data_IF_663949433298
#
_entry.id   IF_663949433298
#
_cell.length_a   1.000
_cell.length_b   1.000
_cell.length_c   1.000
_cell.angle_alpha   90.00
_cell.angle_beta   90.00
_cell.angle_gamma   90.00
#
_symmetry.space_group_name_H-M   'P 1'
#
loop_
_entity.id
_entity.type
_entity.pdbx_description
1 polymer ?
#
# COMPACT_ATOMS: atom_id res chain seq x y z
N UNK A 1 3.16 -11.17 -72.54
CA UNK A 1 2.88 -12.32 -71.29
C UNK A 1 4.01 -12.23 -70.93
N UNK A 2 5.45 -11.42 -71.10
CA UNK A 2 6.55 -12.23 -70.09
C UNK A 2 7.02 -11.30 -69.00
N UNK A 3 6.25 -9.67 -69.63
CA UNK A 3 6.97 -8.68 -68.40
C UNK A 3 6.49 -9.14 -66.95
N UNK A 4 5.34 -10.04 -67.03
CA UNK A 4 4.39 -10.08 -65.71
C UNK A 4 4.95 -11.14 -65.01
N UNK A 5 5.75 -12.13 -65.68
CA UNK A 5 6.45 -13.09 -64.73
C UNK A 5 7.53 -12.85 -64.14
N UNK A 6 8.02 -11.88 -64.31
CA UNK A 6 9.56 -10.91 -63.59
C UNK A 6 9.13 -9.91 -62.62
N UNK A 7 7.69 -9.82 -62.58
CA UNK A 7 7.65 -8.63 -60.92
C UNK A 7 7.18 -9.77 -59.87
N UNK A 8 6.65 -10.71 -60.60
CA UNK A 8 6.09 -12.21 -59.01
C UNK A 8 7.36 -12.70 -58.71
N UNK A 9 8.28 -12.87 -59.44
CA UNK A 9 9.54 -13.44 -58.68
C UNK A 9 10.49 -12.32 -57.59
N UNK A 10 10.80 -11.13 -57.88
CA UNK A 10 10.92 -9.97 -57.14
C UNK A 10 9.92 -10.17 -55.89
N UNK A 11 8.79 -9.78 -56.06
CA UNK A 11 7.34 -10.01 -54.85
C UNK A 11 7.44 -11.46 -53.59
N UNK A 12 7.87 -12.55 -54.56
CA UNK A 12 7.99 -13.27 -53.53
C UNK A 12 9.38 -13.84 -52.82
N UNK A 13 10.18 -13.03 -53.47
CA UNK A 13 12.14 -12.95 -52.44
C UNK A 13 11.70 -11.93 -51.36
N UNK A 14 10.74 -10.79 -51.60
CA UNK A 14 10.34 -10.11 -50.20
C UNK A 14 9.46 -10.49 -49.36
N UNK A 15 9.05 -11.40 -49.51
CA UNK A 15 7.72 -12.14 -48.39
C UNK A 15 8.37 -12.94 -47.67
N UNK A 16 9.58 -14.29 -48.32
CA UNK A 16 9.92 -14.97 -47.01
C UNK A 16 11.19 -14.56 -46.15
N UNK A 17 11.61 -13.15 -46.46
CA UNK A 17 12.48 -12.18 -45.46
C UNK A 17 12.90 -12.38 -44.14
N UNK A 18 11.15 -12.03 -44.05
CA UNK A 18 10.30 -11.45 -43.19
C UNK A 18 9.86 -13.07 -41.92
N UNK A 19 10.85 -14.07 -41.76
CA UNK A 19 10.20 -14.67 -40.43
C UNK A 19 10.90 -13.50 -39.53
N UNK A 20 10.15 -12.95 -38.60
CA UNK A 20 10.12 -12.45 -37.28
C UNK A 20 10.53 -13.91 -36.70
N UNK A 21 12.08 -14.03 -36.45
CA UNK A 21 12.73 -14.95 -35.05
C UNK A 21 11.44 -14.26 -33.89
N UNK A 22 11.02 -14.96 -33.49
CA UNK A 22 10.02 -14.58 -32.14
C UNK A 22 10.79 -15.28 -31.13
N UNK A 23 11.84 -14.55 -30.80
CA UNK A 23 13.04 -14.57 -30.35
C UNK A 23 12.36 -14.80 -28.58
N UNK A 24 12.44 -15.95 -27.86
CA UNK A 24 11.35 -16.42 -27.02
C UNK A 24 12.13 -15.25 -25.88
N UNK A 25 12.07 -14.83 -25.10
CA UNK A 25 12.83 -13.78 -24.05
C UNK A 25 12.31 -14.62 -22.95
N UNK A 26 13.51 -15.85 -22.81
CA UNK A 26 13.39 -16.56 -21.05
C UNK A 26 13.90 -15.25 -20.57
N UNK A 27 13.45 -15.37 -19.02
CA UNK A 27 13.91 -15.10 -17.60
C UNK A 27 14.76 -15.61 -17.57
N UNK A 28 16.22 -15.11 -17.43
CA UNK A 28 17.70 -15.90 -16.91
C UNK A 28 17.75 -15.18 -15.43
N UNK A 29 18.23 -16.77 -14.93
CA UNK A 29 18.96 -16.14 -13.19
C UNK A 29 20.08 -15.93 -13.33
N UNK A 30 20.29 -15.00 -12.56
CA UNK A 30 21.89 -14.64 -12.14
C UNK A 30 21.81 -14.71 -10.64
N UNK A 31 22.91 -15.63 -10.66
CA UNK A 31 22.96 -16.17 -8.85
C UNK A 31 23.99 -15.40 -8.73
N UNK A 32 23.97 -14.63 -7.61
CA UNK A 32 25.26 -14.33 -6.17
C UNK A 32 25.79 -15.43 -6.34
N UNK A 33 26.92 -14.70 -6.16
CA UNK A 33 27.95 -15.87 -4.84
C UNK A 33 27.89 -15.93 -3.99
N UNK A 34 27.27 -14.84 -3.16
CA UNK A 34 27.18 -14.71 -1.52
C UNK A 34 26.31 -13.55 -1.95
N UNK A 35 25.43 -13.65 -0.13
CA UNK A 35 24.17 -12.64 0.21
C UNK A 35 25.29 -11.14 0.10
N UNK A 36 26.20 -11.18 0.03
CA UNK A 36 26.78 -9.85 0.31
C UNK A 36 26.58 -9.07 -1.06
N UNK A 37 26.93 -7.44 -0.61
CA UNK A 37 26.47 -6.47 -1.51
C UNK A 37 26.51 -6.36 -2.82
N UNK A 38 28.23 -6.64 -2.68
CA UNK A 38 29.13 -6.53 -3.88
C UNK A 38 28.57 -7.45 -5.22
N UNK A 39 28.49 -8.80 -4.23
CA UNK A 39 27.86 -10.18 -5.17
C UNK A 39 26.50 -10.00 -5.41
N UNK A 40 25.24 -9.47 -4.85
CA UNK A 40 24.28 -9.14 -5.26
C UNK A 40 24.35 -7.81 -6.88
N UNK A 41 25.05 -6.88 -6.23
CA UNK A 41 25.20 -6.19 -6.95
C UNK A 41 25.54 -6.19 -8.41
N UNK A 42 26.78 -7.41 -8.68
CA UNK A 42 27.40 -7.87 -9.87
C UNK A 42 26.18 -8.84 -10.29
N UNK A 43 25.74 -9.42 -9.73
CA UNK A 43 24.18 -10.40 -10.47
C UNK A 43 23.27 -9.48 -11.08
N UNK A 44 23.17 -8.57 -10.08
CA UNK A 44 22.20 -7.42 -10.82
C UNK A 44 22.35 -6.59 -12.02
N UNK A 45 23.72 -6.30 -11.87
CA UNK A 45 24.57 -5.47 -13.46
C UNK A 45 24.33 -6.72 -14.42
N UNK A 46 24.71 -7.80 -14.23
CA UNK A 46 24.43 -8.76 -15.49
C UNK A 46 22.85 -9.27 -15.85
N UNK A 47 22.19 -8.90 -14.74
CA UNK A 47 20.65 -9.01 -15.17
C UNK A 47 20.39 -8.10 -16.32
N UNK A 48 19.24 -8.91 -16.92
CA UNK A 48 18.33 -7.60 -18.09
C UNK A 48 16.68 -7.46 -17.51
N UNK A 49 15.76 -6.62 -17.97
CA UNK A 49 14.40 -6.66 -17.71
C UNK A 49 13.97 -8.08 -17.89
N UNK A 50 13.09 -8.47 -16.51
CA UNK A 50 12.73 -9.68 -16.83
C UNK A 50 13.59 -10.63 -15.89
N UNK A 51 14.44 -10.55 -15.34
CA UNK A 51 15.03 -12.09 -15.29
C UNK A 51 14.79 -11.81 -13.21
N UNK A 52 15.90 -12.64 -13.01
CA UNK A 52 15.77 -12.75 -11.75
C UNK A 52 17.41 -12.98 -10.87
N UNK A 53 17.61 -12.24 -10.06
CA UNK A 53 18.59 -11.76 -9.20
C UNK A 53 18.52 -12.69 -7.75
N UNK A 54 18.91 -14.09 -8.47
CA UNK A 54 19.02 -14.95 -6.92
C UNK A 54 20.19 -14.72 -5.96
N UNK A 55 19.87 -14.73 -4.61
CA UNK A 55 20.45 -14.91 -3.64
C UNK A 55 20.98 -16.12 -3.00
N UNK A 56 22.33 -16.25 -2.46
CA UNK A 56 22.09 -17.59 -2.02
C UNK A 56 21.58 -17.71 -0.45
N UNK A 57 21.80 -18.32 0.25
CA UNK A 57 21.64 -18.54 1.44
C UNK A 57 23.12 -18.28 2.32
N UNK A 58 22.47 -17.47 3.34
CA UNK A 58 23.70 -16.52 4.15
C UNK A 58 23.31 -15.78 5.26
N UNK A 59 23.83 -14.84 6.39
CA UNK A 59 23.85 -13.73 6.79
C UNK A 59 24.83 -12.90 6.56
N UNK A 60 24.31 -11.51 5.49
CA UNK A 60 25.25 -10.69 5.24
C UNK A 60 24.73 -8.85 5.90
N UNK A 61 25.82 -8.41 6.27
CA UNK A 61 25.79 -7.17 6.50
C UNK A 61 25.86 -6.16 5.55
N UNK A 62 25.08 -5.12 5.49
CA UNK A 62 25.11 -4.19 4.49
C UNK A 62 24.96 -2.69 5.06
N UNK A 63 26.22 -1.94 4.86
CA UNK A 63 26.28 -0.90 5.11
C UNK A 63 25.47 0.53 4.34
N UNK A 64 25.09 0.21 3.29
CA UNK A 64 24.20 0.59 2.34
C UNK A 64 23.25 -0.73 1.42
N UNK A 65 22.84 0.48 0.72
CA UNK A 65 21.39 -0.20 0.08
C UNK A 65 21.70 -0.29 -1.76
N UNK A 66 21.19 -1.65 -2.44
CA UNK A 66 21.04 -1.61 -3.38
C UNK A 66 19.46 -1.17 -4.27
N UNK A 67 20.26 -0.19 -5.11
CA UNK A 67 19.28 0.62 -6.54
C UNK A 67 18.90 -0.26 -7.09
N UNK A 68 17.45 -0.67 -7.40
CA UNK A 68 16.93 -1.46 -8.36
C UNK A 68 16.17 -0.05 -9.30
N UNK A 69 16.99 -0.01 -10.25
CA UNK A 69 16.21 0.47 -11.62
C UNK A 69 15.89 0.14 -13.00
N UNK A 70 15.31 -1.36 -12.92
CA UNK A 70 15.08 -2.05 -14.04
C UNK A 70 14.42 -2.96 -13.36
N UNK A 71 13.25 -3.57 -13.94
CA UNK A 71 12.35 -4.73 -13.85
C UNK A 71 12.81 -5.95 -13.70
N UNK A 72 12.88 -6.70 -12.65
CA UNK A 72 13.46 -7.50 -12.13
C UNK A 72 12.97 -8.55 -10.83
N UNK A 73 13.20 -9.74 -10.69
CA UNK A 73 13.02 -10.47 -9.51
C UNK A 73 13.94 -10.20 -8.47
N UNK A 74 14.03 -9.83 -7.28
CA UNK A 74 14.85 -10.09 -6.24
C UNK A 74 14.86 -11.20 -5.33
N UNK A 75 15.72 -12.71 -5.47
CA UNK A 75 14.83 -13.61 -4.72
C UNK A 75 16.08 -14.05 -3.81
N UNK A 76 15.48 -13.84 -2.28
CA UNK A 76 16.82 -15.10 -1.44
C UNK A 76 16.49 -16.83 -2.02
N UNK A 77 17.36 -17.21 -0.56
CA UNK A 77 17.01 -18.51 -0.46
C UNK A 77 15.82 -19.18 0.37
N UNK A 78 14.57 -18.18 1.09
CA UNK A 78 14.07 -18.09 2.14
C UNK A 78 14.03 -17.56 3.27
N UNK A 79 13.77 -17.20 3.93
CA UNK A 79 13.47 -15.97 4.96
C UNK A 79 14.11 -16.92 5.97
N UNK A 80 14.46 -17.95 6.32
CA UNK A 80 15.13 -18.82 7.21
C UNK A 80 16.63 -19.09 6.82
N UNK A 81 17.07 -18.53 4.97
CA UNK A 81 18.19 -19.10 4.75
C UNK A 81 19.17 -17.94 4.38
N UNK A 82 18.46 -16.55 3.80
CA UNK A 82 18.99 -15.63 3.47
C UNK A 82 18.49 -14.46 4.58
N UNK A 83 19.46 -13.75 5.38
CA UNK A 83 19.41 -12.95 5.81
C UNK A 83 19.99 -11.34 5.63
N UNK A 84 19.53 -10.19 5.92
CA UNK A 84 20.49 -9.43 5.44
C UNK A 84 20.06 -8.24 6.50
N UNK A 85 21.21 -7.49 6.90
CA UNK A 85 21.45 -6.89 8.07
C UNK A 85 21.88 -5.88 7.87
N UNK A 86 20.86 -4.83 8.53
CA UNK A 86 21.10 -3.09 8.03
C UNK A 86 21.66 -2.94 9.27
N UNK A 87 23.28 -2.57 8.71
CA UNK A 87 24.67 -2.30 9.48
C UNK A 87 24.58 -0.80 9.22
N UNK A 88 23.79 0.06 8.29
CA UNK A 88 24.15 1.47 7.46
C UNK A 88 22.56 2.40 8.50
N UNK A 89 22.44 3.47 7.99
CA UNK A 89 21.47 4.27 7.90
C UNK A 89 20.21 4.45 6.73
N UNK A 90 20.88 3.32 6.04
CA UNK A 90 19.83 3.82 4.50
C UNK A 90 19.11 2.27 4.51
N UNK A 91 17.96 2.70 3.98
CA UNK A 91 17.27 1.65 3.00
C UNK A 91 18.17 0.25 2.93
N UNK A 92 17.76 -0.73 3.01
CA UNK A 92 18.52 -2.21 2.58
C UNK A 92 18.54 -2.17 0.71
N UNK A 93 16.83 -1.46 0.39
CA UNK A 93 16.72 -1.50 -1.22
C UNK A 93 15.90 -0.45 -1.46
N UNK A 94 16.77 0.18 -2.36
CA UNK A 94 15.94 1.22 -3.23
C UNK A 94 15.21 1.25 -4.57
N UNK A 95 13.98 1.08 -4.44
CA UNK A 95 13.33 0.72 -5.92
C UNK A 95 13.00 2.23 -6.32
N UNK A 96 13.74 2.20 -7.69
CA UNK A 96 13.87 3.85 -8.57
C UNK A 96 13.43 3.24 -9.68
N UNK A 97 12.26 2.56 -10.71
CA UNK A 97 12.08 2.20 -11.59
C UNK A 97 11.39 3.87 -12.81
N UNK A 98 12.05 3.94 -14.10
CA UNK A 98 11.35 4.73 -15.00
C UNK A 98 10.51 4.53 -15.46
N UNK A 99 9.69 3.60 -15.64
CA UNK A 99 8.75 3.01 -16.35
C UNK A 99 7.81 2.25 -15.81
N UNK A 100 6.14 1.86 -15.90
CA UNK A 100 5.70 0.63 -15.16
C UNK A 100 5.82 -0.84 -15.73
N UNK A 101 7.23 -1.41 -14.61
CA UNK A 101 7.38 -2.52 -15.17
C UNK A 101 7.54 -3.62 -14.04
N UNK A 102 7.91 -5.08 -14.06
CA UNK A 102 7.30 -5.50 -13.04
C UNK A 102 8.72 -5.79 -12.49
N UNK A 103 8.73 -5.31 -10.72
CA UNK A 103 9.59 -5.62 -9.88
C UNK A 103 9.06 -6.77 -8.60
N UNK A 104 9.59 -7.67 -8.41
CA UNK A 104 9.78 -8.37 -7.15
C UNK A 104 10.78 -8.84 -6.25
N UNK A 105 10.44 -8.40 -4.89
CA UNK A 105 11.03 -9.20 -4.07
C UNK A 105 10.85 -10.06 -3.02
N UNK A 106 11.39 -11.09 -2.77
CA UNK A 106 11.41 -12.01 -1.81
C UNK A 106 11.95 -13.25 -1.83
N UNK A 107 11.24 -13.90 -0.34
CA UNK A 107 11.94 -15.20 0.00
C UNK A 107 13.76 -14.52 0.96
N UNK A 108 13.52 -13.29 1.41
CA UNK A 108 14.43 -12.90 2.21
C UNK A 108 13.73 -11.97 3.64
N UNK A 109 15.07 -12.45 4.97
CA UNK A 109 14.87 -11.85 6.16
C UNK A 109 15.87 -10.21 6.05
N UNK A 110 15.07 -9.74 6.15
CA UNK A 110 15.49 -8.03 6.74
C UNK A 110 15.72 -7.90 7.89
N UNK A 111 16.63 -7.49 8.72
CA UNK A 111 17.04 -7.03 9.92
C UNK A 111 17.34 -5.59 9.99
N UNK A 112 16.16 -4.57 10.43
CA UNK A 112 16.79 -3.23 10.46
C UNK A 112 17.76 -2.81 11.79
N UNK A 113 17.55 -3.68 12.54
CA UNK A 113 18.45 -3.88 14.31
C UNK A 113 17.57 -3.08 15.06
N UNK A 114 17.11 -1.95 14.81
CA UNK A 114 16.41 -0.88 15.95
C UNK A 114 15.13 -0.38 14.57
N UNK A 115 14.14 -0.26 15.88
CA UNK A 115 12.98 0.14 15.34
C UNK A 115 12.92 1.87 15.63
N UNK A 116 13.80 2.38 16.06
CA UNK A 116 13.71 3.64 16.97
C UNK A 116 15.25 4.42 16.27
N UNK A 117 15.42 4.47 14.87
CA UNK A 117 16.31 5.04 13.94
C UNK A 117 15.64 5.78 12.49
N UNK A 118 16.28 6.01 11.26
CA UNK A 118 15.65 6.46 10.15
C UNK A 118 15.92 4.84 9.65
N UNK A 119 16.31 3.73 9.43
CA UNK A 119 16.43 2.44 8.83
C UNK A 119 15.14 2.08 7.78
N UNK A 120 15.05 1.78 7.10
CA UNK A 120 13.85 1.47 6.21
C UNK A 120 14.45 -0.52 5.40
N UNK A 121 13.93 -0.95 5.51
CA UNK A 121 14.31 -2.08 4.89
C UNK A 121 14.30 -2.29 3.06
N UNK A 122 13.13 -1.43 2.91
CA UNK A 122 12.62 -1.49 1.23
C UNK A 122 12.14 0.04 1.29
N UNK A 123 12.50 0.99 0.35
CA UNK A 123 11.82 2.29 -0.12
C UNK A 123 11.48 1.96 -1.78
N UNK A 124 10.37 2.01 -1.76
CA UNK A 124 9.30 2.14 -2.91
C UNK A 124 9.23 3.70 -3.94
N UNK A 125 10.36 4.20 -4.98
CA UNK A 125 10.22 5.59 -4.67
C UNK A 125 9.40 6.01 -6.44
N UNK A 126 8.06 5.42 -6.24
CA UNK A 126 6.99 5.87 -7.29
C UNK A 126 7.12 7.71 -7.84
N UNK A 127 6.08 7.74 -8.91
CA UNK A 127 6.66 9.16 -9.13
C UNK A 127 5.46 10.32 -8.63
N UNK A 128 5.97 11.28 -7.96
CA UNK A 128 4.92 12.45 -7.60
C UNK A 128 4.60 13.41 -8.17
N UNK A 129 4.81 13.28 -9.47
CA UNK A 129 4.18 14.42 -10.52
C UNK A 129 3.31 13.51 -11.18
N UNK A 130 2.58 12.45 -10.95
CA UNK A 130 1.81 11.85 -11.80
C UNK A 130 2.21 11.27 -13.44
N UNK A 131 3.29 11.49 -13.56
CA UNK A 131 3.67 10.90 -14.47
C UNK A 131 3.67 9.37 -15.02
N UNK A 132 3.96 8.80 -13.93
CA UNK A 132 3.46 7.25 -14.48
C UNK A 132 3.29 6.48 -13.22
N UNK A 133 2.60 5.33 -13.02
CA UNK A 133 2.50 4.78 -11.96
C UNK A 133 2.66 3.08 -11.74
N UNK A 134 3.82 3.05 -10.89
CA UNK A 134 4.39 1.68 -10.88
C UNK A 134 3.28 0.48 -10.40
N UNK A 135 2.81 0.11 -11.00
CA UNK A 135 1.54 -0.64 -10.82
C UNK A 135 1.72 -2.82 -10.53
N UNK A 136 2.70 -2.87 -11.17
CA UNK A 136 3.31 -4.44 -11.25
C UNK A 136 4.41 -4.61 -10.34
N UNK A 137 4.22 -4.12 -9.11
CA UNK A 137 5.04 -4.72 -8.06
C UNK A 137 4.41 -5.58 -6.87
N UNK A 138 5.68 -6.44 -6.49
CA UNK A 138 5.17 -7.41 -5.98
C UNK A 138 6.18 -7.56 -4.65
N UNK A 139 5.84 -7.80 -3.55
CA UNK A 139 6.83 -8.01 -1.93
C UNK A 139 6.40 -8.84 -1.32
N UNK A 140 6.96 -9.78 -1.36
CA UNK A 140 5.94 -11.06 -0.81
C UNK A 140 6.82 -12.08 0.04
N UNK A 141 6.03 -12.89 0.76
CA UNK A 141 7.44 -14.47 1.25
C UNK A 141 8.50 -13.27 2.08
N UNK A 142 8.59 -12.68 2.63
CA UNK A 142 9.80 -11.73 3.45
C UNK A 142 9.50 -11.64 4.99
N UNK A 143 10.38 -11.34 5.73
CA UNK A 143 10.28 -11.25 7.10
C UNK A 143 11.09 -9.59 7.31
N UNK A 144 10.43 -8.72 8.05
CA UNK A 144 11.19 -7.25 8.30
C UNK A 144 10.92 -7.60 9.65
N UNK A 145 12.29 -7.82 10.40
CA UNK A 145 12.44 -7.34 11.86
C UNK A 145 12.77 -5.56 11.92
N UNK A 146 11.98 -5.07 12.69
CA UNK A 146 11.76 -3.70 13.00
C UNK A 146 11.96 -2.69 11.71
N UNK A 147 12.50 -1.52 12.35
CA UNK A 147 12.81 -0.56 11.08
C UNK A 147 11.51 0.65 11.14
N UNK A 148 12.04 2.14 10.75
CA UNK A 148 11.09 3.28 11.44
C UNK A 148 10.30 2.71 10.58
N UNK A 149 10.09 2.43 8.89
CA UNK A 149 9.39 2.06 7.97
C UNK A 149 10.23 0.65 7.44
N UNK A 150 9.57 -0.55 7.89
CA UNK A 150 10.09 -1.51 7.17
C UNK A 150 9.78 -1.47 5.76
N UNK A 151 8.53 -1.35 5.01
CA UNK A 151 8.81 -0.76 3.41
C UNK A 151 8.12 0.86 3.31
N UNK A 152 8.84 1.30 3.22
CA UNK A 152 8.40 2.63 2.38
C UNK A 152 7.85 2.72 1.21
N UNK A 153 6.57 2.94 0.45
CA UNK A 153 5.90 3.28 -0.49
C UNK A 153 5.70 4.67 -0.58
N UNK A 154 6.07 5.43 -1.67
CA UNK A 154 5.85 6.83 -2.04
C UNK A 154 5.49 7.25 -3.39
N UNK A 155 4.84 8.32 -3.47
CA UNK A 155 4.11 8.15 -4.94
C UNK A 155 3.23 7.54 -5.72
N UNK A 156 3.24 7.51 -6.81
CA UNK A 156 2.22 6.62 -7.64
C UNK A 156 2.56 5.12 -7.21
N UNK A 157 2.02 4.38 -6.64
CA UNK A 157 2.61 2.70 -6.58
C UNK A 157 0.91 2.02 -6.49
N UNK A 158 1.26 1.06 -7.08
CA UNK A 158 -0.11 0.43 -6.71
C UNK A 158 0.60 -1.22 -6.92
N UNK A 159 -0.35 -2.24 -6.76
CA UNK A 159 0.78 -3.84 -6.63
C UNK A 159 0.19 -4.10 -5.44
N UNK A 160 1.25 -4.84 -4.91
CA UNK A 160 0.90 -6.03 -4.09
C UNK A 160 1.96 -6.18 -2.58
N UNK A 161 1.76 -6.19 -1.77
CA UNK A 161 2.62 -6.94 -0.97
C UNK A 161 1.43 -7.82 0.15
N UNK A 162 1.92 -9.14 -0.15
CA UNK A 162 1.62 -10.66 0.27
C UNK A 162 2.28 -11.22 1.18
N UNK A 163 1.95 -11.93 2.18
CA UNK A 163 2.30 -13.11 2.76
C UNK A 163 3.84 -12.57 3.36
N UNK A 164 3.64 -11.78 3.71
CA UNK A 164 4.74 -11.13 4.66
C UNK A 164 5.03 -10.82 6.10
N UNK A 165 5.75 -10.91 6.90
CA UNK A 165 5.79 -11.01 8.20
C UNK A 165 6.82 -9.67 8.66
N UNK A 166 5.98 -8.72 9.27
CA UNK A 166 6.50 -7.40 10.26
C UNK A 166 6.23 -8.20 11.19
N UNK A 167 7.41 -7.61 12.13
CA UNK A 167 7.97 -7.82 13.56
C UNK A 167 8.41 -6.42 14.28
N UNK A 168 8.31 -6.08 14.74
CA UNK A 168 8.38 -4.81 15.68
C UNK A 168 8.71 -3.52 15.02
N UNK A 169 8.25 -3.37 14.18
CA UNK A 169 8.45 -2.11 13.23
C UNK A 169 7.76 -0.70 14.12
N UNK A 170 8.03 0.60 13.59
CA UNK A 170 7.46 1.54 14.34
C UNK A 170 6.42 1.69 13.16
N UNK A 171 6.81 1.60 11.98
CA UNK A 171 5.93 1.73 10.71
C UNK A 171 6.08 0.48 10.02
N UNK A 172 5.58 -0.43 9.98
CA UNK A 172 5.21 -1.71 9.15
C UNK A 172 5.32 -1.32 7.49
N UNK A 173 4.19 -0.64 7.48
CA UNK A 173 4.00 -0.39 5.91
C UNK A 173 3.22 1.18 6.14
N UNK A 174 4.51 2.07 5.64
CA UNK A 174 4.28 3.53 5.29
C UNK A 174 4.07 3.49 3.83
N UNK A 175 2.61 4.71 4.19
CA UNK A 175 2.33 4.65 2.38
C UNK A 175 2.38 6.47 2.51
N UNK A 176 3.15 6.98 1.26
CA UNK A 176 2.90 8.16 0.69
C UNK A 176 2.79 8.24 -0.66
N UNK A 177 1.38 9.17 -0.54
CA UNK A 177 1.20 9.29 -1.84
C UNK A 177 1.63 9.95 -3.47
N UNK A 178 1.08 9.72 -4.54
CA UNK A 178 1.32 11.01 -5.14
C UNK A 178 -0.04 12.64 -5.58
N UNK A 179 -0.27 12.76 -3.89
CA UNK A 179 -0.63 13.91 -3.33
C UNK A 179 -2.26 14.26 -4.23
N UNK A 180 -1.96 15.36 -4.79
CA UNK A 180 -3.48 15.92 -5.38
C UNK A 180 -3.28 14.89 -6.96
N UNK A 181 -2.35 14.53 -7.42
CA UNK A 181 -1.90 13.43 -8.46
C UNK A 181 -3.13 12.58 -8.51
N UNK A 182 -3.38 11.52 -6.81
CA UNK A 182 -4.31 10.69 -6.54
C UNK A 182 -5.36 11.24 -6.30
N UNK A 183 -5.85 12.34 -5.92
CA UNK A 183 -7.41 13.41 -6.37
C UNK A 183 -7.82 13.33 -7.96
N UNK A 184 -7.06 13.71 -8.61
CA UNK A 184 -7.54 13.61 -10.40
C UNK A 184 -7.75 12.65 -10.63
N UNK A 185 -6.98 11.58 -9.81
CA UNK A 185 -7.57 10.10 -10.74
C UNK A 185 -9.46 9.48 -10.26
N UNK A 186 -9.73 8.56 -10.95
CA UNK A 186 -10.70 7.92 -10.95
C UNK A 186 -10.64 7.76 -9.54
N UNK A 187 -11.95 8.08 -8.31
CA UNK A 187 -12.32 7.52 -7.11
C UNK A 187 -13.54 6.43 -6.92
N UNK A 188 -12.34 5.10 -7.46
CA UNK A 188 -13.48 3.90 -7.38
C UNK A 188 -13.09 2.86 -6.73
N UNK A 189 -13.96 1.82 -5.59
CA UNK A 189 -13.40 1.00 -5.12
C UNK A 189 -13.86 -0.08 -6.22
N UNK A 190 -13.21 -1.03 -5.40
CA UNK A 190 -13.15 -2.88 -6.23
C UNK A 190 -12.34 -2.51 -7.11
N UNK A 191 -11.51 -1.94 -7.47
CA UNK A 191 -10.51 -2.11 -8.43
C UNK A 191 -9.26 -2.14 -8.34
N UNK A 192 -8.23 -2.39 -9.49
CA UNK A 192 -6.87 -2.65 -9.26
C UNK A 192 -6.06 -1.11 -8.97
N UNK A 193 -6.84 -0.33 -8.91
CA UNK A 193 -6.65 0.89 -8.68
C UNK A 193 -5.67 1.69 -7.39
N UNK A 194 -5.27 0.78 -6.77
CA UNK A 194 -4.80 0.82 -4.92
C UNK A 194 -3.44 -0.25 -4.88
N UNK A 195 -2.87 0.08 -3.99
CA UNK A 195 -1.69 -0.79 -3.43
C UNK A 195 -2.55 -2.06 -2.55
N UNK A 196 -2.03 -3.16 -2.86
CA UNK A 196 -3.22 -3.82 -1.90
C UNK A 196 -1.88 -4.64 -0.77
N UNK A 197 -2.65 -4.38 0.27
CA UNK A 197 -1.70 -5.44 1.18
C UNK A 197 -2.44 -6.18 1.79
N UNK A 198 -2.10 -8.03 1.48
CA UNK A 198 -2.96 -8.85 1.69
C UNK A 198 -2.04 -9.99 2.26
N UNK A 199 -2.75 -10.77 3.22
CA UNK A 199 -2.45 -12.09 3.70
C UNK A 199 -0.91 -11.87 4.54
N UNK A 200 -0.33 -10.68 5.41
CA UNK A 200 0.34 -10.40 6.02
C UNK A 200 0.36 -10.67 7.49
N UNK A 201 1.13 -10.79 7.75
CA UNK A 201 1.03 -11.11 9.70
C UNK A 201 1.73 -9.69 10.24
N UNK A 202 1.17 -8.98 11.45
CA UNK A 202 1.90 -7.63 11.64
C UNK A 202 2.40 -7.96 13.33
N UNK A 203 3.28 -8.11 14.04
CA UNK A 203 3.30 -8.32 15.21
C UNK A 203 4.56 -7.47 15.66
N UNK A 204 3.38 -7.06 17.28
CA UNK A 204 3.66 -6.00 18.48
C UNK A 204 4.12 -6.96 19.15
N UNK A 205 5.46 -6.84 20.02
CA UNK A 205 5.63 -7.67 21.52
C UNK A 205 6.51 -6.79 21.82
N UNK A 206 7.13 -7.22 23.26
CA UNK A 206 7.80 -6.42 24.35
C UNK A 206 9.12 -6.23 24.09
N UNK A 207 9.57 -6.54 22.72
CA UNK A 207 10.96 -6.62 22.32
C UNK A 207 11.29 -5.35 21.14
N UNK A 208 10.00 -4.92 21.26
CA UNK A 208 10.09 -3.26 19.81
C UNK A 208 11.05 -2.35 21.12
N UNK A 209 11.67 -1.80 19.78
CA UNK A 209 12.75 -0.75 21.32
C UNK A 209 11.78 0.27 21.54
N UNK A 210 10.94 0.85 21.55
CA UNK A 210 10.03 1.69 21.54
C UNK A 210 8.67 1.27 21.21
N UNK A 211 7.74 2.37 22.04
CA UNK A 211 6.11 2.46 21.29
C UNK A 211 5.91 2.57 19.52
N UNK A 212 5.66 1.77 19.12
CA UNK A 212 5.76 1.71 18.01
C UNK A 212 4.75 2.80 17.61
N UNK A 213 4.87 3.59 16.78
CA UNK A 213 3.48 3.94 15.95
C UNK A 213 2.41 3.15 14.96
N UNK A 214 1.66 3.55 14.18
CA UNK A 214 0.81 3.06 13.03
C UNK A 214 1.38 2.07 12.40
N UNK A 215 1.24 0.56 12.40
CA UNK A 215 1.70 -0.26 11.89
C UNK A 215 1.55 -0.03 10.31
N UNK A 216 0.34 0.26 9.86
CA UNK A 216 0.09 1.00 8.42
C UNK A 216 -0.05 2.14 8.79
N UNK A 217 0.34 2.63 7.71
CA UNK A 217 0.44 4.35 8.06
C UNK A 217 0.32 5.26 6.62
N UNK A 218 -0.58 6.06 6.72
CA UNK A 218 -1.10 6.58 5.01
C UNK A 218 -0.78 8.33 5.25
N UNK A 219 -0.28 8.76 4.09
CA UNK A 219 -0.30 10.10 4.00
C UNK A 219 0.17 10.38 2.43
N UNK A 220 -1.00 11.50 2.32
CA UNK A 220 -0.27 12.34 0.98
C UNK A 220 -0.92 11.70 -0.01
N UNK A 221 -2.45 11.23 -0.27
CA UNK A 221 -3.12 10.48 -1.38
C UNK A 221 -2.82 9.50 -1.44
N UNK A 222 -2.12 8.54 -0.64
CA UNK A 222 -2.32 7.09 -0.57
C UNK A 222 -3.24 6.61 -0.81
N UNK A 223 -3.53 5.53 -1.53
CA UNK A 223 -4.79 4.54 -1.68
C UNK A 223 -4.64 2.92 -1.97
N UNK A 224 -4.78 2.06 -0.75
CA UNK A 224 -5.09 0.81 -0.48
C UNK A 224 -5.84 -0.18 -0.74
N UNK A 225 -5.93 -1.11 -0.67
CA UNK A 225 -6.88 -2.41 0.03
C UNK A 225 -5.69 -3.09 1.11
N UNK A 226 -6.33 -3.16 2.28
CA UNK A 226 -6.01 -3.96 3.14
C UNK A 226 -6.74 -4.70 3.53
N UNK A 227 -6.32 -6.11 3.06
CA UNK A 227 -7.27 -7.05 3.44
C UNK A 227 -6.90 -8.49 4.33
N UNK A 228 -7.33 -8.86 4.58
CA UNK A 228 -6.97 -10.62 5.15
C UNK A 228 -5.63 -10.76 6.14
N UNK A 229 -5.22 -9.59 6.59
CA UNK A 229 -4.12 -9.22 7.23
C UNK A 229 -4.50 -9.98 8.60
N UNK A 230 -3.39 -10.41 9.36
CA UNK A 230 -3.52 -10.43 10.67
C UNK A 230 -2.43 -9.60 11.42
N UNK A 231 -3.28 -8.97 12.03
CA UNK A 231 -2.37 -8.12 13.54
C UNK A 231 -2.68 -8.47 14.93
N UNK A 232 -1.21 -8.90 15.53
CA UNK A 232 -1.13 -9.35 17.01
C UNK A 232 -0.51 -8.01 17.62
N UNK A 233 -1.22 -7.85 18.23
CA UNK A 233 -0.38 -6.74 19.31
C UNK A 233 -0.29 -7.53 20.79
N UNK A 234 -1.19 -8.36 21.01
CA UNK A 234 -1.24 -9.45 22.41
C UNK A 234 -0.30 -9.31 23.41
N UNK A 235 0.65 -9.70 22.50
CA UNK A 235 2.35 -9.88 23.45
C UNK A 235 2.71 -8.77 23.54
N UNK A 236 2.51 -7.44 23.56
CA UNK A 236 2.85 -5.98 23.78
C UNK A 236 2.01 -5.28 24.57
N UNK A 237 2.79 -5.70 26.57
CA UNK A 237 2.10 -5.22 27.48
C UNK A 237 3.08 -3.77 27.90
N UNK A 238 3.96 -3.61 27.09
CA UNK A 238 4.25 -2.38 27.59
C UNK A 238 4.21 -1.41 27.51
N UNK A 239 3.40 -1.15 26.00
CA UNK A 239 2.97 0.21 25.73
C UNK A 239 1.24 -0.02 25.23
N UNK A 240 0.96 0.60 23.81
CA UNK A 240 -0.18 0.66 23.02
C UNK A 240 0.23 -0.39 21.84
N UNK A 241 -0.55 -0.51 21.09
CA UNK A 241 -0.90 -1.41 19.83
C UNK A 241 -1.44 -0.19 19.01
N UNK A 242 -1.10 0.26 17.93
CA UNK A 242 -1.40 1.02 17.06
C UNK A 242 -1.10 0.59 15.66
N UNK A 243 -2.41 0.50 15.24
CA UNK A 243 -2.55 -0.55 13.69
C UNK A 243 -2.88 0.05 12.25
N UNK A 244 -3.28 0.96 12.07
CA UNK A 244 -4.17 1.66 11.36
C UNK A 244 -4.19 3.43 11.28
N UNK A 245 -3.52 3.77 10.58
CA UNK A 245 -3.60 5.30 10.20
C UNK A 245 -4.06 6.19 9.60
N UNK A 246 -5.23 6.79 8.81
CA UNK A 246 -5.04 7.77 7.94
C UNK A 246 -4.68 8.70 8.03
N UNK A 247 -3.75 9.84 7.63
CA UNK A 247 -3.63 11.09 7.47
C UNK A 247 -4.64 12.12 6.74
N UNK A 248 -5.21 12.61 7.80
CA UNK A 248 -6.24 13.86 6.62
C UNK A 248 -5.28 15.18 6.06
N UNK A 249 -5.84 15.93 5.45
CA UNK A 249 -5.51 17.30 5.14
C UNK A 249 -4.51 17.92 5.86
N UNK A 250 -3.18 17.70 6.59
CA UNK A 250 -2.46 18.73 7.46
C UNK A 250 -2.67 20.12 7.54
N UNK A 251 -3.29 21.13 6.28
CA UNK A 251 -3.03 22.11 5.83
C UNK A 251 -3.98 22.48 4.82
N UNK A 252 -5.02 23.89 4.83
CA UNK A 252 -5.41 23.97 3.38
C UNK A 252 -5.01 23.97 2.06
N UNK A 253 -5.17 23.27 1.24
CA UNK A 253 -4.61 23.21 -0.20
C UNK A 253 -5.03 24.45 -0.66
N UNK A 254 -4.10 25.38 -1.46
CA UNK A 254 -4.00 26.19 -2.01
C UNK A 254 -3.54 25.74 -3.09
N UNK A 255 -3.27 24.69 -3.97
CA UNK A 255 -2.50 24.05 -5.10
C UNK A 255 -0.91 24.33 -5.33
N UNK A 256 -0.60 23.62 -4.08
CA UNK A 256 0.90 23.74 -3.81
C UNK A 256 1.58 22.77 -3.94
N UNK A 257 2.89 22.55 -4.03
CA UNK A 257 3.88 21.36 -3.66
C UNK A 257 4.02 21.32 -2.02
N UNK A 258 3.33 22.07 -1.26
CA UNK A 258 3.60 21.88 0.31
C UNK A 258 1.86 21.57 0.87
N UNK A 259 1.09 21.12 0.09
CA UNK A 259 0.06 20.80 0.17
C UNK A 259 -0.16 19.75 0.55
N UNK A 260 -0.63 18.81 2.26
CA UNK A 260 -0.78 17.20 2.44
C UNK A 260 -2.36 17.01 2.16
N UNK A 261 -2.54 16.02 1.06
CA UNK A 261 -4.03 16.22 0.81
C UNK A 261 -4.32 14.30 1.84
N UNK A 262 -5.61 14.33 2.27
CA UNK A 262 -5.79 13.26 2.43
C UNK A 262 -5.83 12.00 1.52
N UNK A 263 -6.56 10.85 1.44
CA UNK A 263 -6.68 9.49 0.94
C UNK A 263 -7.95 9.77 0.29
N UNK A 264 -7.68 9.28 -0.92
CA UNK A 264 -8.70 9.76 -1.74
C UNK A 264 -9.94 8.64 -1.59
N UNK A 265 -9.59 7.30 -1.18
CA UNK A 265 -10.19 6.20 -0.82
C UNK A 265 -9.26 4.95 -0.62
N UNK A 266 -9.67 4.66 0.76
CA UNK A 266 -9.13 3.49 1.48
C UNK A 266 -10.17 2.17 1.06
N UNK A 267 -9.82 0.92 0.74
CA UNK A 267 -10.70 -0.45 1.68
C UNK A 267 -9.70 -1.19 2.58
N UNK A 268 -10.38 -1.37 4.04
CA UNK A 268 -10.11 -2.33 4.36
C UNK A 268 -11.13 -3.58 5.24
N UNK A 269 -10.67 -4.27 4.85
CA UNK A 269 -11.90 -5.60 5.00
C UNK A 269 -11.34 -7.22 5.78
N UNK A 270 -11.45 -8.05 6.03
CA UNK A 270 -11.62 -9.27 6.43
C UNK A 270 -10.29 -9.25 7.45
N UNK A 271 -9.80 -8.06 7.99
CA UNK A 271 -8.83 -8.55 8.76
C UNK A 271 -8.52 -8.87 10.22
N UNK A 272 -7.46 -9.47 10.69
CA UNK A 272 -7.98 -9.60 12.48
C UNK A 272 -7.20 -8.54 13.55
N UNK A 273 -7.31 -7.86 13.83
CA UNK A 273 -6.50 -7.08 14.88
C UNK A 273 -6.63 -7.24 16.52
N UNK A 274 -5.82 -7.71 17.00
CA UNK A 274 -5.52 -8.11 18.29
C UNK A 274 -4.48 -7.42 19.11
N UNK A 275 -4.46 -6.47 20.30
CA UNK A 275 -4.40 -5.89 20.93
C UNK A 275 -4.42 -6.19 22.49
N UNK A 276 -3.14 -5.81 23.30
CA UNK A 276 -3.26 -6.41 24.52
C UNK A 276 -4.20 -5.25 25.42
N UNK A 277 -3.68 -3.86 24.72
CA UNK A 277 -3.63 -2.55 25.11
C UNK A 277 -3.37 -1.80 23.78
N UNK A 278 -4.65 -0.79 24.08
CA UNK A 278 -4.72 0.35 22.83
C UNK A 278 -5.32 1.46 23.34
N UNK A 279 -5.70 2.52 22.98
CA UNK A 279 -6.08 4.09 23.25
C UNK A 279 -6.92 4.16 21.99
N UNK A 280 -6.16 3.58 21.35
CA UNK A 280 -6.68 3.55 19.39
C UNK A 280 -6.48 2.48 18.61
N UNK A 281 -7.07 1.72 17.79
CA UNK A 281 -6.82 0.90 17.32
C UNK A 281 -6.73 1.62 15.47
N UNK A 282 -7.61 1.98 14.62
CA UNK A 282 -7.58 2.47 13.79
C UNK A 282 -8.42 4.44 13.56
N UNK A 283 -7.21 4.60 13.28
CA UNK A 283 -7.58 6.14 12.93
C UNK A 283 -7.76 6.52 11.91
N UNK A 284 -9.35 7.56 10.98
CA UNK A 284 -9.37 7.78 9.98
C UNK A 284 -9.59 9.30 10.47
N UNK A 285 -8.73 9.85 9.24
CA UNK A 285 -8.52 11.33 9.10
C UNK A 285 -9.23 11.95 7.48
N UNK A 286 -9.75 11.24 6.48
CA UNK A 286 -10.16 11.99 5.31
C UNK A 286 -10.45 10.63 4.65
N UNK A 287 -11.23 11.63 3.55
CA UNK A 287 -12.06 10.14 2.20
C UNK A 287 -12.94 9.76 2.16
N UNK A 288 -12.83 8.91 1.43
CA UNK A 288 -14.14 7.62 1.14
C UNK A 288 -13.29 6.82 1.82
N UNK A 289 -14.00 5.67 2.85
CA UNK A 289 -13.88 4.70 3.39
C UNK A 289 -14.77 3.47 3.30
N UNK A 290 -14.13 2.19 3.09
CA UNK A 290 -14.70 1.23 3.02
C UNK A 290 -13.90 0.01 4.21
N UNK A 291 -14.72 0.04 5.56
CA UNK A 291 -14.16 -0.96 6.46
C UNK A 291 -15.45 -1.76 6.90
N UNK A 292 -15.34 -3.06 6.55
CA UNK A 292 -15.82 -4.24 6.59
C UNK A 292 -15.58 -5.40 6.99
N UNK A 293 -16.38 -6.63 7.55
CA UNK A 293 -15.96 -7.86 8.20
C UNK A 293 -14.77 -7.92 8.98
N UNK A 294 -13.96 -6.97 9.69
CA UNK A 294 -12.97 -6.60 10.48
C UNK A 294 -13.28 -7.71 11.61
N UNK A 295 -12.08 -8.21 12.22
CA UNK A 295 -12.79 -8.23 13.79
C UNK A 295 -11.03 -7.91 14.93
N UNK A 296 -12.14 -6.88 15.47
CA UNK A 296 -10.51 -5.79 16.78
C UNK A 296 -11.51 -6.84 17.98
N UNK A 297 -9.73 -7.13 18.58
CA UNK A 297 -9.97 -7.51 19.86
C UNK A 297 -8.80 -6.29 20.87
N UNK A 298 -9.27 -6.11 21.91
CA UNK A 298 -8.68 -5.73 22.80
C UNK A 298 -8.55 -6.22 24.24
N UNK A 299 -7.43 -6.55 25.04
CA UNK A 299 -7.77 -7.33 26.08
C UNK A 299 -8.08 -6.53 26.78
N UNK A 300 -7.32 -5.38 27.02
CA UNK A 300 -7.65 -3.83 28.30
C UNK A 300 -8.58 -3.09 27.13
N UNK A 301 -9.95 -2.99 27.47
CA UNK A 301 -11.21 -2.26 26.78
C UNK A 301 -10.76 -1.03 26.78
N UNK A 302 -11.15 -0.35 25.80
CA UNK A 302 -11.11 1.09 25.38
C UNK A 302 -12.30 1.45 24.78
N UNK A 303 -12.44 2.40 24.68
CA UNK A 303 -13.71 2.80 23.96
C UNK A 303 -13.67 3.27 22.68
N UNK A 304 -12.22 4.01 22.23
CA UNK A 304 -12.02 4.47 20.92
C UNK A 304 -11.44 4.07 19.89
N UNK A 305 -11.60 2.24 19.60
CA UNK A 305 -10.97 1.99 18.97
C UNK A 305 -11.34 2.04 17.34
N UNK A 306 -12.42 2.49 17.05
CA UNK A 306 -12.41 3.24 15.95
C UNK A 306 -12.85 4.42 15.60
N UNK A 307 -11.74 5.62 15.09
CA UNK A 307 -11.99 6.63 15.67
C UNK A 307 -11.47 7.69 14.52
N UNK A 308 -13.03 8.44 14.05
CA UNK A 308 -12.59 9.22 12.59
C UNK A 308 -12.78 10.87 13.17
N UNK A 309 -12.44 11.81 12.52
CA UNK A 309 -12.05 13.22 12.94
C UNK A 309 -11.43 14.05 11.49
N UNK A 310 -11.64 14.63 11.88
CA UNK A 310 -11.74 16.08 10.33
C UNK A 310 -10.73 16.74 10.93
N UNK A 311 -9.37 17.03 9.98
CA UNK A 311 -8.10 17.84 10.51
C UNK A 311 -8.35 19.59 10.78
N UNK A 312 -9.58 19.67 9.99
CA UNK A 312 -10.29 21.38 9.87
C UNK A 312 -11.13 21.30 11.11
N UNK A 313 -11.39 20.58 11.90
CA UNK A 313 -12.19 20.94 13.05
C UNK A 313 -11.72 21.07 14.45
N UNK A 314 -10.39 21.06 14.41
CA UNK A 314 -9.32 20.65 15.63
C UNK A 314 -7.89 21.78 15.76
N UNK A 315 -7.23 22.28 16.53
CA UNK A 315 -6.40 23.51 16.32
C UNK A 315 -5.48 21.91 16.17
N UNK A 316 -4.57 22.23 14.98
CA UNK A 316 -3.32 21.37 14.60
C UNK A 316 -2.28 21.91 14.84
N UNK A 317 -0.95 21.63 14.30
CA UNK A 317 0.14 22.72 13.89
C UNK A 317 -0.07 23.26 13.04
N UNK A 318 -0.90 23.29 12.10
CA UNK A 318 -1.08 23.85 10.85
C UNK A 318 -2.34 24.61 10.24
N UNK A 319 -3.31 24.14 10.91
CA UNK A 319 -4.92 24.82 10.86
C UNK A 319 -4.73 26.25 12.16
N UNK A 320 -4.82 27.37 11.01
CA UNK A 320 -5.41 28.28 11.97
C UNK A 320 -6.12 29.26 10.68
N UNK A 321 -7.35 30.00 10.61
CA UNK A 321 -9.01 29.62 11.47
C UNK A 321 -8.95 28.45 11.29
N UNK A 322 -10.12 27.61 12.52
CA UNK A 322 -10.34 26.25 11.72
C UNK A 322 -11.63 26.20 11.02
N UNK A 323 -11.97 25.42 10.33
CA UNK A 323 -13.69 25.58 9.74
C UNK A 323 -14.45 24.97 10.69
N UNK A 324 -15.44 25.82 9.87
CA UNK A 324 -16.80 25.89 11.26
C UNK A 324 -18.05 26.02 10.32
N UNK A 325 -17.67 25.70 9.32
CA UNK A 325 -18.73 25.02 7.96
C UNK A 325 -18.49 23.83 6.83
N UNK A 326 -19.91 22.79 6.95
CA UNK A 326 -19.36 22.03 6.27
C UNK A 326 -19.65 22.37 4.37
N UNK A 327 -18.79 22.09 3.83
CA UNK A 327 -17.66 20.65 3.75
C UNK A 327 -16.65 21.55 3.86
N UNK A 328 -15.40 20.31 5.01
CA UNK A 328 -13.86 20.66 4.74
C UNK A 328 -13.51 19.98 4.10
N UNK A 329 -11.96 20.50 3.86
CA UNK A 329 -11.44 19.51 2.61
C UNK A 329 -10.92 18.13 2.74
N UNK A 330 -10.61 17.48 1.80
CA UNK A 330 -10.38 16.10 2.15
C UNK A 330 -11.34 15.13 3.30
N UNK A 331 -11.92 15.80 3.88
CA UNK A 331 -12.88 14.99 5.09
C UNK A 331 -13.38 13.61 4.71
N UNK A 332 -13.74 12.94 5.62
CA UNK A 332 -14.78 11.74 5.96
C UNK A 332 -16.13 11.86 5.29
N UNK A 333 -16.13 11.41 4.04
CA UNK A 333 -17.13 11.34 3.29
C UNK A 333 -17.63 10.28 2.55
N UNK A 334 -18.69 9.53 2.04
CA UNK A 334 -19.08 8.39 1.44
C UNK A 334 -18.27 7.40 1.83
N UNK A 335 -18.70 6.75 3.44
CA UNK A 335 -17.59 5.97 3.74
C UNK A 335 -19.04 4.94 4.76
N UNK A 336 -18.45 3.65 4.53
CA UNK A 336 -19.27 2.49 5.15
C UNK A 336 -18.44 1.48 5.94
N UNK A 337 -19.24 0.85 6.99
CA UNK A 337 -18.95 0.79 8.26
C UNK A 337 -19.77 -0.94 8.41
N UNK A 338 -19.88 -2.01 7.98
CA UNK A 338 -20.60 -2.96 8.19
C UNK A 338 -19.93 -4.13 8.63
N UNK A 339 -20.15 -5.16 9.24
CA UNK A 339 -19.81 -6.68 9.71
C UNK A 339 -18.73 -6.78 10.51
N UNK A 340 -18.33 -5.41 11.23
CA UNK A 340 -17.09 -5.54 11.93
C UNK A 340 -17.51 -5.40 13.52
N UNK A 341 -16.61 -6.57 14.24
CA UNK A 341 -16.67 -6.88 15.65
C UNK A 341 -15.89 -6.39 16.58
N UNK A 342 -15.96 -5.62 17.95
CA UNK A 342 -15.12 -5.44 18.95
C UNK A 342 -15.20 -6.25 20.11
N UNK A 343 -14.52 -7.20 20.51
CA UNK A 343 -14.61 -8.17 21.33
C UNK A 343 -15.66 -8.82 21.08
N UNK A 344 -15.95 -9.55 20.15
CA UNK A 344 -17.08 -10.25 19.79
C UNK A 344 -18.53 -9.29 19.30
N UNK A 345 -18.56 -8.29 19.32
CA UNK A 345 -19.80 -7.03 19.78
C UNK A 345 -20.30 -6.67 18.36
N UNK A 346 -20.86 -6.35 17.73
CA UNK A 346 -21.21 -5.59 16.39
C UNK A 346 -20.73 -4.39 16.76
N UNK A 347 -19.76 -3.28 16.13
CA UNK A 347 -19.50 -2.10 15.81
C UNK A 347 -20.93 -0.99 15.36
N UNK A 348 -21.71 -0.58 16.46
CA UNK A 348 -22.82 0.07 15.94
C UNK A 348 -23.04 1.16 15.44
N UNK A 349 -21.80 2.16 15.45
CA UNK A 349 -21.21 3.04 15.36
C UNK A 349 -19.16 3.73 15.69
N UNK A 350 -19.01 4.83 14.65
CA UNK A 350 -17.68 5.14 15.04
C UNK A 350 -17.75 6.13 15.93
N UNK A 351 -16.54 6.47 16.24
CA UNK A 351 -16.50 7.61 17.51
C UNK A 351 -15.88 8.37 16.52
N UNK A 352 -16.27 9.51 16.88
CA UNK A 352 -15.88 10.80 16.66
C UNK A 352 -14.46 11.70 17.55
N UNK A 353 -13.43 11.92 16.99
CA UNK A 353 -12.41 11.90 17.88
C UNK A 353 -12.64 13.41 19.14
N UNK A 354 -13.66 14.50 18.28
CA UNK A 354 -13.35 15.86 18.64
C UNK A 354 -14.97 16.23 18.64
N UNK A 355 -15.58 17.09 19.91
CA UNK A 355 -17.61 17.53 19.67
C UNK A 355 -17.19 18.21 18.18
N UNK A 356 -16.07 18.80 17.66
CA UNK A 356 -16.40 19.88 16.72
C UNK A 356 -16.37 18.98 15.24
N UNK A 357 -15.63 17.96 15.21
CA UNK A 357 -16.06 16.73 14.05
C UNK A 357 -17.32 16.65 13.70
N UNK A 358 -18.25 16.78 14.47
CA UNK A 358 -19.91 16.41 13.98
C UNK A 358 -20.31 17.50 13.39
N UNK A 359 -19.37 18.59 13.24
CA UNK A 359 -20.21 19.63 11.90
C UNK A 359 -19.93 18.85 10.91
N UNK A 360 -18.37 18.59 10.41
CA UNK A 360 -18.13 17.65 9.19
C UNK A 360 -18.06 16.56 8.61
N UNK A 361 -18.37 15.38 10.12
CA UNK A 361 -18.73 14.00 9.84
C UNK A 361 -20.12 13.50 10.67
N UNK A 362 -21.19 13.41 9.98
CA UNK A 362 -22.28 12.85 9.98
C UNK A 362 -22.68 11.34 9.92
N UNK A 363 -23.26 10.74 10.44
CA UNK A 363 -24.06 8.98 10.33
C UNK A 363 -25.08 9.79 9.41
N UNK A 364 -25.27 9.28 8.34
CA UNK A 364 -26.30 8.83 7.00
C UNK A 364 -26.20 10.31 6.62
N UNK A 365 -24.70 10.65 6.56
CA UNK A 365 -24.44 11.76 5.42
C UNK A 365 -22.99 11.55 5.25
N UNK A 366 -21.98 11.40 5.64
CA UNK A 366 -20.82 11.25 6.04
C UNK A 366 -20.19 9.70 5.55
N UNK A 367 -20.96 8.71 6.79
CA UNK A 367 -20.56 8.15 6.58
C UNK A 367 -21.98 7.09 7.47
N UNK A 368 -21.81 6.07 6.95
CA UNK A 368 -22.54 4.88 7.17
C UNK A 368 -22.55 3.51 7.65
N UNK A 369 -23.76 2.95 8.96
CA UNK A 369 -23.10 1.44 9.09
C UNK A 369 -23.95 0.50 8.47
N UNK A 370 -23.79 0.43 7.21
CA UNK A 370 -24.34 -0.98 5.83
C UNK A 370 -23.23 -0.97 5.32
N UNK A 371 -23.81 -1.93 4.30
CA UNK A 371 -23.02 -2.19 2.68
C UNK A 371 -23.45 -0.92 2.33
N UNK A 372 -22.63 -0.55 0.79
CA UNK A 372 -23.22 0.34 0.17
C UNK A 372 -24.41 -0.38 -1.15
N UNK A 373 -25.43 0.29 -1.29
CA UNK A 373 -26.52 -0.32 -2.07
C UNK A 373 -25.90 -1.11 -3.73
N UNK A 374 -26.54 -1.90 -4.13
CA UNK A 374 -26.52 -2.13 -5.29
C UNK A 374 -26.83 -1.33 -6.53
N UNK A 375 -27.29 -0.30 -6.20
CA UNK A 375 -27.57 0.26 -6.99
C UNK A 375 -27.40 1.94 -6.80
N UNK A 376 -26.91 3.12 -7.19
CA UNK A 376 -26.83 4.01 -7.27
C UNK A 376 -25.90 5.26 -8.20
N UNK A 377 -25.76 6.25 -7.57
CA UNK A 377 -25.36 7.48 -8.05
C UNK A 377 -23.83 7.79 -7.80
N UNK A 378 -23.01 8.08 -8.48
CA UNK A 378 -21.34 7.87 -8.45
C UNK A 378 -21.39 9.95 -8.01
N UNK A 379 -21.65 10.21 -7.07
CA UNK A 379 -20.80 12.25 -6.70
C UNK A 379 -19.81 11.86 -6.45
N UNK A 380 -18.62 11.83 -7.85
CA UNK A 380 -17.67 12.63 -7.29
C UNK A 380 -17.14 13.48 -6.37
N UNK A 381 -16.89 13.40 -4.96
CA UNK A 381 -16.25 14.71 -4.18
C UNK A 381 -14.21 14.98 -4.75
N UNK A 382 -13.91 16.06 -4.91
CA UNK A 382 -12.64 16.01 -5.99
C UNK A 382 -11.88 16.71 -4.60
N UNK A 383 -12.42 16.74 -3.28
CA UNK A 383 -11.53 17.13 -1.49
C UNK A 383 -11.35 18.19 -2.08
N UNK A 384 -12.55 19.33 -2.32
CA UNK A 384 -12.47 20.85 -2.01
C UNK A 384 -13.75 21.41 -1.60
N UNK A 385 -12.95 22.06 -0.30
CA UNK A 385 -13.97 22.93 0.63
C UNK A 385 -14.91 23.66 -0.28
N UNK A 386 -16.05 23.19 0.23
CA UNK A 386 -17.77 24.02 -0.52
C UNK A 386 -17.82 23.71 -1.81
N UNK A 387 -17.31 21.92 -2.08
CA UNK A 387 -17.88 21.07 -3.13
C UNK A 387 -19.81 20.63 -2.94
N UNK A 388 -19.89 20.76 -4.08
CA UNK A 388 -21.62 20.26 -3.97
C UNK A 388 -21.29 18.23 -3.73
N UNK A 389 -21.74 17.89 -1.91
CA UNK A 389 -22.17 16.57 -2.13
C UNK A 389 -23.41 15.81 -1.99
N UNK A 390 -23.96 15.23 -2.83
CA UNK A 390 -25.20 14.60 -3.05
C UNK A 390 -24.88 13.44 -2.36
N UNK A 391 -25.16 13.08 -1.11
CA UNK A 391 -25.29 11.26 -0.72
C UNK A 391 -26.67 11.73 -0.21
N UNK A 392 -27.29 10.64 -0.74
CA UNK A 392 -28.39 10.38 -0.11
C UNK A 392 -28.60 9.07 0.52
N UNK A 393 -29.35 8.01 1.52
CA UNK A 393 -29.73 6.81 1.66
C UNK A 393 -30.43 6.62 1.01
N UNK A 394 -31.97 6.97 -0.11
CA UNK A 394 -32.60 6.92 -0.79
C UNK A 394 -31.77 6.97 -2.37
N UNK A 395 -32.32 6.46 -3.23
CA UNK A 395 -32.41 6.72 -4.57
C UNK A 395 -31.37 6.84 -5.48
N UNK A 396 -31.44 8.23 -6.19
CA UNK A 396 -30.02 7.85 -7.72
C UNK A 396 -28.74 8.52 -7.74
N UNK A 397 -29.10 8.95 -5.91
CA UNK A 397 -28.17 10.00 -5.67
C UNK A 397 -27.44 8.60 -4.11
N UNK A 398 -27.74 7.53 -4.20
CA UNK A 398 -27.52 6.66 -3.13
C UNK A 398 -26.17 6.25 -3.72
N UNK A 399 -25.71 5.35 -2.45
CA UNK A 399 -24.01 5.04 -2.90
C UNK A 399 -23.60 3.96 -3.42
N UNK A 400 -23.27 4.57 -4.28
CA UNK A 400 -22.43 3.52 -5.82
C UNK A 400 -22.37 1.86 -5.17
N UNK A 401 -22.59 1.19 -6.74
CA UNK A 401 -22.38 -0.09 -6.36
C UNK A 401 -20.91 -0.57 -6.15
N UNK A 402 -20.88 -1.27 -5.11
CA UNK A 402 -19.37 -2.16 -3.60
C UNK A 402 -19.42 -3.42 -4.26
N UNK A 403 -18.63 -3.93 -5.49
CA UNK A 403 -17.59 -5.50 -5.52
C UNK A 403 -16.42 -5.66 -5.34
N UNK A 404 -15.73 -5.92 -3.90
CA UNK A 404 -14.65 -6.28 -3.61
C UNK A 404 -13.77 -6.56 -4.96
N UNK A 405 -12.57 -6.04 -4.87
CA UNK A 405 -11.56 -6.44 -6.36
C UNK A 405 -11.76 -8.06 -6.12
N UNK A 406 -11.13 -8.70 -7.14
CA UNK A 406 -11.02 -10.13 -7.02
C UNK A 406 -9.75 -10.35 -6.12
N UNK A 407 -9.80 -11.84 -5.09
CA UNK A 407 -8.87 -12.28 -3.96
C UNK A 407 -9.30 -13.91 -4.47
N UNK A 408 -7.71 -14.54 -3.90
CA UNK A 408 -6.53 -13.33 -3.50
C UNK A 408 -6.07 -12.62 -5.17
N UNK A 409 -5.05 -11.63 -4.74
CA UNK A 409 -4.95 -10.66 -6.16
C UNK A 409 -4.60 -11.07 -6.98
N UNK A 410 -4.94 -11.21 -8.71
CA UNK A 410 -4.16 -11.86 -9.89
C UNK A 410 -2.93 -11.80 -9.63
N UNK A 411 -2.23 -10.40 -9.31
CA UNK A 411 -0.43 -10.68 -9.49
C UNK A 411 -0.04 -11.90 -8.86
N UNK A 412 -0.53 -12.47 -7.67
CA UNK A 412 -0.30 -13.81 -6.94
C UNK A 412 0.25 -14.56 -8.04
N UNK A 413 -0.51 -15.36 -8.89
CA UNK A 413 -0.83 -16.02 -9.64
C UNK A 413 0.21 -16.02 -10.73
N UNK A 414 0.92 -14.68 -11.04
CA UNK A 414 1.66 -14.43 -12.05
C UNK A 414 3.15 -15.28 -11.63
N UNK A 415 3.62 -16.45 -11.80
CA UNK A 415 5.18 -16.32 -11.66
C UNK A 415 5.81 -15.75 -12.30
N UNK A 416 7.04 -15.94 -11.94
CA UNK A 416 8.08 -15.58 -12.97
C UNK A 416 8.78 -16.62 -13.76
N UNK A 417 7.71 -17.42 -14.23
CA UNK A 417 7.62 -18.82 -15.17
C UNK A 417 9.03 -18.81 -15.73
N UNK A 418 10.19 -19.54 -15.90
CA UNK A 418 10.28 -20.36 -16.77
C UNK A 418 9.58 -20.91 -17.06
N UNK A 419 8.94 -21.14 -18.42
CA UNK A 419 7.88 -22.38 -18.74
C UNK A 419 8.81 -23.36 -19.11
N UNK A 420 9.16 -24.71 -17.96
CA UNK A 420 9.19 -26.07 -18.26
C UNK A 420 10.49 -26.79 -18.87
N UNK A 421 11.27 -26.94 -18.57
CA UNK A 421 12.23 -27.82 -18.83
C UNK A 421 11.32 -29.02 -19.71
N UNK A 422 11.72 -29.34 -20.93
CA UNK A 422 11.08 -30.43 -21.52
C UNK A 422 12.76 -31.19 -21.42
#
# INVERSE_FOLDING_TARGET
MLLIRKLIVIFTLFLCGFCSFIVEIYADTHTATSCSLSNVTAAYNAASVGDVVAMPAGNCSWSTGLTITKGIALQGAGVDATTIINTGTRSLIDISVSSNVTVRITGIYFDNVSNNDSRNAINVNGKTDGSFGLTKLRIHNNTFNKGARAVHVKGWVYGLLDNNTFINSDVAVGITGDNNYSWSRPIIAGTADALFIEDNTFIIDNNADREPNEQIYHQEGGRTVVRYNTFDGTSYTAGNSLFFDSHGNQNYYVGTNADFRGQPILEIYGNTFSSYKTYRMIYLRGGSVLFWGNTLTNAVVSPDILQATDEESWQTAFFSVLATKWSAQDQINNSFFWNNTYNEIPIADIVLRKSSDSTFIQKDRDYFMHAPQSSGGKSTYYGRAGGEMTFSSEGANAYYPYEPYTYPHPSRSTPNSPLRLR
#
